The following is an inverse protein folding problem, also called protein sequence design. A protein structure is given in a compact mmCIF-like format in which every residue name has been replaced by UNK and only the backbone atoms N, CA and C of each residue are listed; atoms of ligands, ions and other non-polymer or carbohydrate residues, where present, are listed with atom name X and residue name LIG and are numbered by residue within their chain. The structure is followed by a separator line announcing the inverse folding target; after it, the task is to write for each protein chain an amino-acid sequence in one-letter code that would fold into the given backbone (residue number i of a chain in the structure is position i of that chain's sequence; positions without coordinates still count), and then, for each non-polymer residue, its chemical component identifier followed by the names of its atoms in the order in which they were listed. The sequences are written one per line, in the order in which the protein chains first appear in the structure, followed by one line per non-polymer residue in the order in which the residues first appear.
data_IF_330972827908
#
_entry.id   IF_330972827908
#
_cell.length_a   1.000
_cell.length_b   1.000
_cell.length_c   1.000
_cell.angle_alpha   90.00
_cell.angle_beta   90.00
_cell.angle_gamma   90.00
#
_symmetry.space_group_name_H-M   'P 1'
#
loop_
_entity.id
_entity.type
_entity.pdbx_description
1 polymer ?
#
# COMPACT_ATOMS: atom_id res chain seq x y z
N UNK A 1 16.29 -2.44 -4.11
CA UNK A 1 15.30 -3.04 -4.95
C UNK A 1 15.33 -2.80 -6.22
N UNK A 2 15.42 -3.60 -7.25
CA UNK A 2 15.57 -3.91 -8.46
C UNK A 2 14.29 -3.85 -8.84
N UNK A 3 13.01 -3.36 -9.45
CA UNK A 3 11.88 -3.34 -9.94
C UNK A 3 11.70 -3.13 -11.63
N UNK A 4 10.41 -3.96 -11.86
CA UNK A 4 10.05 -3.42 -13.24
C UNK A 4 8.93 -3.72 -13.80
N UNK A 5 8.35 -2.96 -14.52
CA UNK A 5 7.02 -2.67 -15.11
C UNK A 5 7.03 -2.57 -16.88
N UNK A 6 6.05 -3.51 -16.84
CA UNK A 6 6.19 -4.04 -18.57
C UNK A 6 7.15 -4.50 -19.21
N UNK A 7 8.40 -5.08 -18.37
CA UNK A 7 9.51 -4.51 -19.00
C UNK A 7 10.52 -3.84 -18.86
N UNK A 8 10.58 -2.65 -18.12
CA UNK A 8 10.87 -1.41 -18.28
C UNK A 8 11.53 -1.03 -17.03
N UNK A 9 12.40 -0.92 -16.60
CA UNK A 9 13.05 -0.47 -15.26
C UNK A 9 12.46 0.79 -15.04
N UNK A 10 11.92 1.03 -13.39
CA UNK A 10 11.02 1.81 -12.79
C UNK A 10 12.14 2.07 -11.34
N UNK A 11 12.35 3.40 -11.40
CA UNK A 11 12.64 3.72 -9.76
C UNK A 11 11.80 4.41 -9.00
N UNK A 12 11.96 3.70 -7.41
CA UNK A 12 11.35 3.82 -6.39
C UNK A 12 11.79 5.06 -5.80
N UNK A 13 10.92 6.04 -5.62
CA UNK A 13 11.29 7.01 -4.34
C UNK A 13 10.80 6.47 -2.85
N UNK A 14 12.12 7.29 -2.31
CA UNK A 14 11.76 7.10 -0.75
C UNK A 14 12.57 6.28 -0.25
N UNK A 15 12.19 5.28 1.34
CA UNK A 15 12.49 4.86 1.89
C UNK A 15 12.08 3.54 2.17
N UNK A 16 12.60 1.93 1.61
CA UNK A 16 12.03 0.36 1.80
C UNK A 16 11.69 0.75 3.42
N UNK A 17 10.94 0.38 3.78
CA UNK A 17 10.66 -0.02 4.92
C UNK A 17 11.44 -1.47 5.51
N UNK A 18 11.53 -2.04 6.86
CA UNK A 18 12.19 -3.24 7.54
C UNK A 18 11.96 -3.63 8.52
N UNK A 19 11.78 -4.72 8.79
CA UNK A 19 11.12 -5.34 10.33
C UNK A 19 11.68 -4.63 11.24
N UNK A 20 11.12 -3.96 12.07
CA UNK A 20 11.31 -3.02 13.33
C UNK A 20 11.44 -1.64 13.41
N UNK A 21 11.02 -1.09 11.77
CA UNK A 21 11.02 0.02 11.48
C UNK A 21 9.42 0.40 11.82
N UNK A 22 9.87 1.72 12.65
CA UNK A 22 8.27 3.00 12.85
C UNK A 22 7.44 3.16 12.07
N UNK A 23 6.07 3.14 12.12
CA UNK A 23 5.17 3.55 10.79
C UNK A 23 5.30 4.63 10.43
N UNK A 24 6.17 4.74 9.31
CA UNK A 24 5.80 6.71 8.57
C UNK A 24 4.08 7.28 9.07
N UNK A 25 4.42 8.38 9.45
CA UNK A 25 3.19 9.06 9.27
C UNK A 25 2.40 9.80 7.70
N UNK A 26 1.20 9.56 7.79
CA UNK A 26 0.70 9.97 6.33
C UNK A 26 -0.83 10.14 6.55
N UNK A 27 -1.12 10.57 5.42
CA UNK A 27 -2.70 11.68 5.76
C UNK A 27 -3.16 10.60 4.14
N UNK A 28 -4.15 10.19 4.10
CA UNK A 28 -5.00 10.12 3.04
C UNK A 28 -6.53 9.88 3.15
N UNK A 29 -7.19 9.73 1.57
CA UNK A 29 -9.09 10.03 1.87
C UNK A 29 -9.36 8.88 1.67
N UNK A 30 -10.62 8.72 2.32
CA UNK A 30 -11.37 7.19 2.69
C UNK A 30 -12.01 7.40 1.11
N UNK A 31 -12.93 6.24 1.04
CA UNK A 31 -14.02 6.15 -0.14
C UNK A 31 -15.41 6.99 0.30
N UNK A 32 -15.38 7.61 1.63
CA UNK A 32 -16.21 8.84 1.82
C UNK A 32 -16.07 9.74 1.61
N UNK A 33 -14.67 10.49 1.33
CA UNK A 33 -14.14 11.72 0.75
C UNK A 33 -13.79 12.16 2.52
N UNK A 34 -13.79 11.52 3.47
CA UNK A 34 -12.93 11.86 4.74
C UNK A 34 -11.35 11.50 4.64
N UNK A 35 -10.98 11.93 5.66
CA UNK A 35 -9.31 12.13 6.44
C UNK A 35 -8.88 10.92 7.02
N UNK A 36 -7.64 10.15 6.50
CA UNK A 36 -7.31 8.74 7.39
C UNK A 36 -6.18 9.17 7.60
N UNK A 37 -5.17 8.96 8.64
CA UNK A 37 -3.57 9.16 8.87
C UNK A 37 -3.58 7.89 9.66
N UNK A 38 -2.46 7.71 9.71
CA UNK A 38 -1.28 6.99 10.20
C UNK A 38 -1.81 6.64 12.08
N UNK A 39 -1.98 8.33 12.57
CA UNK A 39 -2.86 7.78 13.73
C UNK A 39 -4.02 6.96 14.42
N UNK A 40 -5.15 6.96 13.22
CA UNK A 40 -6.06 6.21 13.29
C UNK A 40 -5.87 4.52 13.07
N UNK A 41 -4.82 4.35 12.59
CA UNK A 41 -4.33 2.80 12.85
C UNK A 41 -4.41 2.52 13.84
N UNK A 42 -5.48 1.48 14.01
CA UNK A 42 -5.65 0.40 15.35
C UNK A 42 -4.63 -0.96 15.52
N UNK A 43 -3.61 -0.76 16.37
CA UNK A 43 -3.02 -1.79 16.05
C UNK A 43 -3.71 -3.39 16.78
N UNK A 44 -3.42 -4.48 16.52
CA UNK A 44 -2.40 -4.69 15.27
C UNK A 44 -3.12 -4.90 13.74
N UNK A 45 -2.88 -4.10 12.97
CA UNK A 45 -2.95 -3.89 11.97
C UNK A 45 -2.13 -4.21 10.40
N UNK A 46 -2.95 -4.79 9.24
CA UNK A 46 -1.86 -4.99 7.77
C UNK A 46 -2.25 -3.94 7.31
N UNK A 47 -1.29 -3.14 6.62
CA UNK A 47 -1.77 -1.71 5.59
C UNK A 47 -1.20 -2.72 4.12
N UNK A 48 -2.30 -3.10 3.46
CA UNK A 48 -1.86 -3.74 1.89
C UNK A 48 -1.58 -2.37 1.47
N UNK A 49 -0.97 -1.52 -0.29
CA UNK A 49 -0.59 -0.84 -0.81
C UNK A 49 -0.56 -1.50 -2.12
N UNK A 50 -1.32 -1.18 -3.44
CA UNK A 50 -1.37 -1.56 -4.80
C UNK A 50 -0.76 -0.58 -5.88
N UNK A 51 -0.46 -0.73 -7.28
CA UNK A 51 -0.16 0.56 -7.84
C UNK A 51 -1.89 0.91 -8.07
N UNK A 52 -3.02 0.16 -8.35
CA UNK A 52 -3.76 0.74 -8.87
C UNK A 52 -5.36 -0.07 -9.02
N UNK A 53 -5.64 -0.32 -7.78
CA UNK A 53 -7.43 -1.14 -7.99
C UNK A 53 -8.22 -0.91 -9.31
N UNK A 54 -8.13 -0.52 -9.97
CA UNK A 54 -8.51 -0.65 -11.45
C UNK A 54 -7.74 -1.32 -12.53
N UNK A 55 -7.22 -2.61 -12.13
CA UNK A 55 -5.98 -3.39 -13.05
C UNK A 55 -6.33 -4.82 -12.18
N UNK A 56 -6.54 -5.58 -13.21
CA UNK A 56 -6.96 -7.05 -12.67
C UNK A 56 -5.85 -7.92 -12.12
N UNK A 57 -4.92 -7.63 -12.07
CA UNK A 57 -4.12 -8.10 -11.15
C UNK A 57 -4.11 -7.27 -9.63
N UNK A 58 -3.98 -6.34 -9.26
CA UNK A 58 -4.39 -5.23 -8.29
C UNK A 58 -5.20 -5.81 -7.81
N UNK A 59 -6.25 -5.93 -8.61
CA UNK A 59 -8.20 -5.90 -8.17
C UNK A 59 -8.13 -7.52 -7.42
N UNK A 60 -7.41 -8.10 -8.36
CA UNK A 60 -7.41 -10.01 -7.59
C UNK A 60 -6.56 -9.98 -6.70
N UNK A 61 -5.54 -9.64 -6.32
CA UNK A 61 -4.57 -9.32 -5.09
C UNK A 61 -5.33 -8.86 -3.73
N UNK A 62 -6.49 -7.73 -3.86
CA UNK A 62 -6.68 -7.01 -3.09
C UNK A 62 -7.87 -7.98 -2.57
N UNK A 63 -9.01 -8.71 -3.65
CA UNK A 63 -9.77 -9.75 -3.44
C UNK A 63 -9.40 -10.95 -2.26
N UNK A 64 -8.28 -11.75 -3.14
CA UNK A 64 -7.47 -12.82 -2.37
C UNK A 64 -7.49 -12.61 -0.92
N UNK A 65 -6.86 -11.15 -1.07
CA UNK A 65 -6.20 -10.74 0.59
C UNK A 65 -7.02 -10.93 1.45
N UNK A 66 -9.07 -9.85 0.76
CA UNK A 66 -9.73 -10.31 1.93
C UNK A 66 -10.00 -11.11 2.09
N UNK A 67 -10.37 -12.34 1.25
CA UNK A 67 -10.87 -13.32 1.22
C UNK A 67 -10.12 -14.35 2.37
N UNK A 68 -9.00 -14.39 2.60
CA UNK A 68 -8.28 -15.45 3.15
C UNK A 68 -7.63 -14.56 4.86
#
# INVERSE_FOLDING_TARGET
MKITFGGKEVTLIGSELKVGDALPEFNLTTMELGNFSSKDVKLPAILLTIPSVDTSVCSLELLTFNDR
#
